data_IF_153364638145
#
_entry.id   IF_153364638145
#
_cell.length_a   1.000
_cell.length_b   1.000
_cell.length_c   1.000
_cell.angle_alpha   90.00
_cell.angle_beta   90.00
_cell.angle_gamma   90.00
#
_symmetry.space_group_name_H-M   'P 1'
#
loop_
_entity.id
_entity.type
_entity.pdbx_description
1 polymer ?
#
# COMPACT_ATOMS: atom_id res chain seq x y z
N UNK A 1 14.99 19.63 44.55
CA UNK A 1 14.61 18.30 43.80
C UNK A 1 14.90 18.94 42.42
N UNK A 2 15.83 19.37 41.97
CA UNK A 2 15.80 19.63 40.57
C UNK A 2 15.06 19.03 39.55
N UNK A 3 14.65 19.93 38.77
CA UNK A 3 13.74 19.11 37.86
C UNK A 3 14.92 19.14 36.43
N UNK A 4 15.81 18.88 36.56
CA UNK A 4 16.73 18.70 35.45
C UNK A 4 16.34 17.98 34.68
N UNK A 5 16.41 18.43 33.47
CA UNK A 5 15.82 17.42 32.53
C UNK A 5 16.34 15.92 32.15
N UNK A 6 15.80 14.75 32.76
CA UNK A 6 15.83 13.66 32.76
C UNK A 6 15.94 12.81 31.08
N UNK A 7 17.19 12.20 30.85
CA UNK A 7 17.01 12.54 29.63
C UNK A 7 16.58 10.68 29.04
N UNK A 8 15.83 10.00 30.14
CA UNK A 8 15.53 8.78 30.48
C UNK A 8 14.08 9.22 30.41
N UNK A 9 13.27 10.07 30.06
CA UNK A 9 11.95 10.33 30.20
C UNK A 9 11.68 10.98 28.28
N UNK A 10 12.54 11.18 28.34
CA UNK A 10 12.12 12.12 26.46
C UNK A 10 12.53 10.88 25.65
N UNK A 11 11.62 10.59 24.78
CA UNK A 11 11.84 9.76 23.50
C UNK A 11 11.55 9.98 22.38
N UNK A 12 12.12 9.85 21.35
CA UNK A 12 11.84 10.54 19.67
C UNK A 12 9.86 9.94 19.59
N UNK A 13 9.82 10.40 18.31
CA UNK A 13 8.38 10.42 18.19
C UNK A 13 8.85 10.50 16.06
N UNK A 14 9.86 10.13 16.01
CA UNK A 14 10.50 9.89 14.52
C UNK A 14 10.25 8.79 14.51
N UNK A 15 8.91 7.90 13.83
CA UNK A 15 8.40 7.02 13.07
C UNK A 15 8.40 6.60 11.62
N UNK A 16 9.21 6.03 10.86
CA UNK A 16 9.06 5.87 10.07
C UNK A 16 10.51 6.22 9.13
N UNK A 17 11.88 7.02 9.73
CA UNK A 17 12.83 7.34 8.75
C UNK A 17 13.65 6.15 8.66
N UNK A 18 13.45 4.87 8.20
CA UNK A 18 14.43 4.23 7.94
C UNK A 18 15.62 4.23 6.70
N UNK A 19 16.83 3.80 6.57
CA UNK A 19 17.63 4.03 5.97
C UNK A 19 17.58 3.57 4.49
N UNK A 20 17.92 4.55 3.27
CA UNK A 20 17.53 4.28 1.74
C UNK A 20 18.47 2.70 1.94
N UNK A 21 17.64 1.69 0.86
CA UNK A 21 17.94 0.88 0.83
C UNK A 21 18.98 0.50 -0.41
N UNK A 22 20.32 -0.41 -0.41
CA UNK A 22 20.33 -0.51 -1.57
C UNK A 22 20.28 -1.17 -2.74
N UNK A 23 19.74 -0.31 -3.77
CA UNK A 23 18.42 -1.03 -4.92
C UNK A 23 17.90 0.67 -5.26
N UNK A 24 18.01 1.78 -4.54
CA UNK A 24 17.21 2.66 -4.39
C UNK A 24 17.11 3.29 -6.70
N UNK A 25 18.34 2.91 -7.54
CA UNK A 25 18.87 3.12 -8.35
C UNK A 25 18.27 2.47 -9.62
N UNK A 26 18.08 1.01 -9.54
CA UNK A 26 17.43 0.01 -10.08
C UNK A 26 16.11 0.47 -9.96
N UNK A 27 15.02 0.76 -8.51
CA UNK A 27 13.73 0.81 -8.68
C UNK A 27 13.76 2.59 -9.16
N UNK A 28 14.47 3.48 -8.99
CA UNK A 28 14.00 4.74 -10.13
C UNK A 28 13.93 4.32 -11.71
N UNK A 29 14.88 3.42 -12.19
CA UNK A 29 14.61 3.17 -13.68
C UNK A 29 13.53 2.46 -13.89
N UNK A 30 13.53 1.65 -12.82
CA UNK A 30 11.92 0.55 -13.26
C UNK A 30 10.75 1.36 -13.07
N UNK A 31 11.00 2.32 -12.00
CA UNK A 31 9.77 3.34 -12.14
C UNK A 31 9.87 4.43 -12.91
N UNK A 32 10.65 4.63 -14.13
CA UNK A 32 10.96 5.76 -14.88
C UNK A 32 10.09 5.33 -16.09
N UNK A 33 10.81 3.74 -15.89
CA UNK A 33 10.59 3.18 -17.58
C UNK A 33 8.72 2.76 -17.70
N UNK A 34 8.34 2.30 -16.29
CA UNK A 34 6.90 2.22 -16.04
C UNK A 34 5.73 2.94 -16.28
N UNK A 35 6.65 4.79 -15.68
CA UNK A 35 5.90 5.63 -16.07
C UNK A 35 5.79 6.19 -17.40
N UNK A 36 6.62 6.19 -18.16
CA UNK A 36 7.13 6.23 -19.76
C UNK A 36 6.47 5.32 -20.36
N UNK A 37 5.99 4.16 -20.09
CA UNK A 37 4.85 2.72 -20.91
C UNK A 37 3.72 3.05 -20.25
N UNK A 38 3.19 3.65 -19.26
CA UNK A 38 2.02 4.04 -19.05
C UNK A 38 1.37 5.15 -19.71
N UNK A 39 2.13 6.76 -20.06
CA UNK A 39 1.99 7.38 -20.48
C UNK A 39 2.21 7.44 -22.24
N UNK A 40 2.47 6.41 -22.89
CA UNK A 40 2.54 5.96 -24.23
C UNK A 40 1.00 4.80 -24.06
N UNK A 41 0.81 3.92 -23.13
CA UNK A 41 -0.80 2.86 -23.73
C UNK A 41 -1.70 4.21 -22.96
N UNK A 42 -2.05 5.03 -22.10
CA UNK A 42 -3.05 5.58 -22.12
C UNK A 42 -3.45 6.85 -23.54
N UNK A 43 -2.25 7.59 -23.61
CA UNK A 43 -1.96 7.71 -25.18
C UNK A 43 -2.13 7.56 -26.03
N UNK A 44 -2.17 6.60 -26.41
CA UNK A 44 -2.09 5.13 -27.58
C UNK A 44 -3.68 4.85 -27.09
N UNK A 45 -4.06 4.39 -26.36
CA UNK A 45 -5.04 4.02 -25.87
C UNK A 45 -6.84 5.13 -26.76
N UNK A 46 -6.09 6.65 -26.35
CA UNK A 46 -6.64 7.34 -26.81
C UNK A 46 -6.73 7.78 -28.11
N UNK A 47 -5.74 7.84 -28.54
CA UNK A 47 -5.66 8.17 -29.52
C UNK A 47 -5.98 6.77 -30.86
N UNK A 48 -5.70 5.71 -30.37
CA UNK A 48 -6.16 4.91 -31.10
C UNK A 48 -7.49 3.78 -30.81
N UNK A 49 -8.07 4.81 -29.98
CA UNK A 49 -9.52 4.64 -29.90
C UNK A 49 -9.99 3.03 -28.90
N UNK A 50 -8.71 2.99 -28.28
CA UNK A 50 -8.42 1.17 -27.71
C UNK A 50 -9.10 1.53 -26.48
N UNK A 51 -10.14 1.08 -25.77
CA UNK A 51 -10.69 0.77 -24.28
C UNK A 51 -9.70 0.11 -23.63
N UNK A 52 -9.43 -1.41 -23.77
CA UNK A 52 -8.22 -2.65 -23.52
C UNK A 52 -6.59 -1.91 -23.27
N UNK A 53 -6.43 -0.89 -24.18
CA UNK A 53 -5.02 -0.70 -23.81
C UNK A 53 -5.32 0.73 -23.04
N UNK A 54 -6.00 1.88 -23.19
CA UNK A 54 -6.69 2.66 -22.32
C UNK A 54 -6.73 2.07 -20.40
N UNK A 55 -6.98 0.87 -20.23
CA UNK A 55 -7.57 0.25 -19.03
C UNK A 55 -6.00 -0.37 -18.72
N UNK A 56 -5.58 -1.32 -19.29
CA UNK A 56 -3.90 -1.56 -18.86
C UNK A 56 -3.17 0.19 -18.86
N UNK A 57 -3.50 0.89 -19.15
CA UNK A 57 -2.40 2.39 -19.14
C UNK A 57 -2.75 2.70 -17.74
N UNK A 58 -4.00 2.65 -17.23
CA UNK A 58 -4.48 3.08 -16.07
C UNK A 58 -4.39 1.99 -15.33
N UNK A 59 -4.33 0.93 -15.37
CA UNK A 59 -3.63 -0.68 -14.39
C UNK A 59 -2.53 0.19 -14.07
N UNK A 60 -1.59 0.42 -14.94
CA UNK A 60 0.00 0.92 -14.79
C UNK A 60 0.23 2.15 -13.97
N UNK A 61 -0.79 3.04 -14.17
CA UNK A 61 -0.86 4.12 -13.17
C UNK A 61 -1.01 3.73 -11.22
N UNK A 62 -1.96 2.90 -11.48
CA UNK A 62 -1.96 2.39 -10.08
C UNK A 62 -0.37 2.26 -9.14
N UNK A 63 0.54 1.61 -9.98
CA UNK A 63 2.26 1.48 -9.86
C UNK A 63 2.75 2.76 -9.36
N UNK A 64 2.53 2.82 -10.40
CA UNK A 64 3.71 4.46 -10.64
C UNK A 64 3.04 5.71 -9.34
N UNK A 65 1.83 5.82 -9.40
CA UNK A 65 0.99 6.65 -8.42
C UNK A 65 1.84 6.21 -6.66
N UNK A 66 1.54 4.52 -6.97
CA UNK A 66 1.84 3.84 -5.13
C UNK A 66 3.38 4.03 -5.01
N UNK A 67 4.28 3.76 -6.00
CA UNK A 67 5.91 4.19 -6.07
C UNK A 67 5.82 5.91 -5.58
N UNK A 68 5.79 6.65 -6.19
CA UNK A 68 5.31 8.08 -6.04
C UNK A 68 5.06 8.78 -5.31
N UNK A 69 4.14 8.23 -4.46
CA UNK A 69 3.09 8.74 -3.02
C UNK A 69 4.27 7.85 -2.13
N UNK A 70 4.79 6.76 -2.07
CA UNK A 70 6.07 6.44 -1.16
C UNK A 70 7.17 7.26 -1.02
N UNK A 71 7.63 7.55 -2.17
CA UNK A 71 9.09 8.30 -2.27
C UNK A 71 8.57 9.56 -1.98
N UNK A 72 7.29 10.12 -2.62
CA UNK A 72 7.20 11.79 -1.74
C UNK A 72 6.76 11.49 -0.02
N UNK A 73 6.07 10.38 0.69
CA UNK A 73 6.00 10.24 1.90
C UNK A 73 7.18 9.84 3.05
N UNK A 74 8.52 9.44 2.37
CA UNK A 74 9.60 9.32 2.28
C UNK A 74 10.14 10.76 2.41
N UNK A 75 10.14 11.46 1.40
CA UNK A 75 11.10 12.81 1.50
C UNK A 75 10.39 13.94 2.13
N UNK A 76 8.75 13.75 2.58
CA UNK A 76 7.98 14.78 3.55
C UNK A 76 8.55 14.47 4.93
N UNK A 77 8.41 13.03 5.28
CA UNK A 77 8.63 12.23 6.77
C UNK A 77 9.92 12.59 7.06
N UNK A 78 10.97 12.84 6.26
CA UNK A 78 11.99 13.39 6.39
C UNK A 78 12.96 15.03 7.20
N UNK A 79 12.08 15.26 6.24
CA UNK A 79 12.22 17.44 6.14
C UNK A 79 11.70 17.34 7.39
N UNK A 80 10.29 16.53 7.61
CA UNK A 80 9.15 17.62 8.73
C UNK A 80 9.77 16.17 10.53
N UNK A 81 10.58 15.68 10.52
CA UNK A 81 10.42 14.43 11.24
C UNK A 81 10.40 15.20 12.47
N UNK A 82 11.29 15.97 12.95
CA UNK A 82 11.02 17.14 14.32
C UNK A 82 10.30 18.22 14.10
N UNK A 83 9.42 18.52 13.53
CA UNK A 83 7.98 19.37 13.45
C UNK A 83 6.89 19.03 14.06
N UNK A 84 6.74 20.17 15.51
CA UNK A 84 5.85 20.20 16.98
C UNK A 84 4.80 19.95 16.20
N UNK A 85 4.35 20.14 15.17
CA UNK A 85 3.01 20.51 14.55
C UNK A 85 2.53 19.10 15.03
N UNK A 86 3.32 17.85 14.53
CA UNK A 86 2.73 16.23 14.02
C UNK A 86 3.36 15.88 15.38
N UNK A 87 2.11 15.76 16.41
CA UNK A 87 2.22 14.76 17.44
C UNK A 87 2.65 13.66 17.93
N UNK A 88 2.62 12.39 17.11
CA UNK A 88 2.84 11.35 16.36
C UNK A 88 4.01 11.31 15.28
N UNK A 89 4.38 12.13 15.00
CA UNK A 89 5.46 12.30 13.84
C UNK A 89 4.28 12.06 12.43
N UNK A 90 5.22 12.24 11.17
CA UNK A 90 4.80 12.14 9.99
C UNK A 90 4.36 10.86 9.62
N UNK A 91 4.34 9.81 10.20
CA UNK A 91 4.00 8.07 9.59
C UNK A 91 2.94 8.12 8.71
N UNK A 92 2.05 8.80 9.23
CA UNK A 92 0.77 8.91 8.19
C UNK A 92 0.76 9.19 6.75
N UNK A 93 1.72 9.99 6.94
CA UNK A 93 1.42 10.86 4.98
C UNK A 93 1.54 9.82 4.07
N UNK A 94 2.34 8.64 4.15
CA UNK A 94 1.77 7.29 3.27
C UNK A 94 0.93 7.20 3.12
N UNK A 95 -0.14 6.57 4.47
CA UNK A 95 -1.56 6.26 4.01
C UNK A 95 -2.15 7.61 3.71
N UNK A 96 -1.96 8.63 3.87
CA UNK A 96 -3.38 9.87 3.22
C UNK A 96 -2.82 10.05 2.03
N UNK A 97 -1.60 9.76 1.40
CA UNK A 97 -1.49 9.78 -0.05
C UNK A 97 -1.85 8.58 -0.99
N UNK A 98 -1.68 7.57 -0.27
CA UNK A 98 -2.56 6.06 -0.40
C UNK A 98 -3.98 6.01 -0.70
N UNK A 99 -4.61 6.73 -0.04
CA UNK A 99 -5.82 7.31 0.15
C UNK A 99 -6.42 8.45 -0.91
N UNK A 100 -5.33 9.26 -1.57
CA UNK A 100 -5.66 10.45 -2.60
C UNK A 100 -5.52 9.89 -3.70
N UNK A 101 -4.69 8.76 -3.81
CA UNK A 101 -4.19 8.27 -5.49
C UNK A 101 -5.11 7.10 -5.33
N UNK A 102 -6.20 6.27 -3.98
CA UNK A 102 -6.81 5.22 -4.59
C UNK A 102 -8.42 6.14 -4.96
N UNK A 103 -8.52 7.60 -4.29
CA UNK A 103 -9.56 8.14 -5.17
C UNK A 103 -9.82 8.29 -6.33
N UNK A 104 -7.83 8.60 -6.49
CA UNK A 104 -7.95 9.43 -8.32
C UNK A 104 -7.94 7.74 -8.96
N UNK A 105 -7.81 6.66 -8.54
CA UNK A 105 -8.12 5.38 -9.55
C UNK A 105 -9.50 4.89 -9.96
N UNK A 106 -10.41 5.04 -8.34
CA UNK A 106 -11.79 4.97 -8.42
C UNK A 106 -12.66 6.03 -9.47
N UNK A 107 -12.23 7.24 -9.59
CA UNK A 107 -12.37 7.80 -10.49
C UNK A 107 -12.31 7.59 -12.09
N UNK A 108 -10.97 7.26 -12.00
CA UNK A 108 -10.61 6.61 -13.64
C UNK A 108 -11.16 5.07 -13.79
N UNK A 109 -11.58 4.70 -13.02
CA UNK A 109 -12.20 3.32 -13.46
C UNK A 109 -14.01 3.38 -13.43
N UNK A 110 -14.31 4.50 -12.99
CA UNK A 110 -15.61 4.81 -13.43
C UNK A 110 -15.79 5.50 -14.65
N UNK A 111 -14.77 6.31 -15.11
CA UNK A 111 -14.48 7.37 -16.40
C UNK A 111 -14.30 5.71 -17.67
N UNK A 112 -13.61 5.43 -17.31
CA UNK A 112 -13.34 3.85 -18.01
C UNK A 112 -14.61 2.89 -18.21
N UNK A 113 -15.12 2.55 -17.19
CA UNK A 113 -16.52 1.86 -17.10
C UNK A 113 -17.39 2.50 -18.04
N UNK A 114 -17.33 4.23 -17.56
CA UNK A 114 -19.05 4.74 -18.87
C UNK A 114 -18.70 4.73 -20.16
N UNK A 115 -17.39 5.14 -20.37
CA UNK A 115 -16.79 5.35 -21.59
C UNK A 115 -17.07 4.06 -22.59
N UNK A 116 -16.53 3.23 -21.93
CA UNK A 116 -16.69 1.45 -22.58
C UNK A 116 -18.08 1.18 -22.47
N UNK A 117 -18.74 1.28 -21.60
CA UNK A 117 -20.38 1.04 -21.93
C UNK A 117 -20.42 2.06 -23.07
N UNK A 118 -20.67 3.06 -23.49
CA UNK A 118 -21.16 4.09 -24.79
C UNK A 118 -20.50 3.39 -25.61
N UNK A 119 -19.44 2.92 -25.84
CA UNK A 119 -18.89 2.30 -26.97
C UNK A 119 -19.39 0.88 -27.26
N UNK A 120 -20.36 0.15 -26.48
CA UNK A 120 -20.64 -0.94 -26.80
C UNK A 120 -22.33 -0.88 -27.33
N UNK A 121 -22.22 0.48 -27.44
CA UNK A 121 -24.00 0.85 -27.79
C UNK A 121 -23.40 2.04 -29.13
N UNK A 122 -22.59 2.39 -29.26
CA UNK A 122 -22.03 3.61 -30.37
C UNK A 122 -20.46 2.92 -30.67
N UNK A 123 -20.63 1.94 -31.53
CA UNK A 123 -18.42 2.07 -31.48
C UNK A 123 -18.17 2.75 -32.50
N UNK A 124 -16.67 2.80 -32.52
CA UNK A 124 -15.75 3.37 -33.07
C UNK A 124 -14.68 3.17 -33.59
N UNK A 125 -14.08 3.56 -34.37
CA UNK A 125 -13.25 2.93 -35.09
C UNK A 125 -11.86 2.56 -34.01
N UNK A 126 -11.40 1.49 -34.23
CA UNK A 126 -9.85 1.35 -33.71
C UNK A 126 -9.13 1.12 -34.52
N UNK A 127 -7.96 1.84 -34.34
CA UNK A 127 -6.36 1.60 -34.92
C UNK A 127 -6.07 0.61 -34.59
N UNK A 128 -6.29 -1.14 -34.94
CA UNK A 128 -6.20 -2.26 -34.14
C UNK A 128 -4.62 -2.81 -34.06
N UNK A 129 -3.43 -2.37 -35.13
CA UNK A 129 -2.62 -2.76 -35.59
C UNK A 129 -1.38 -1.89 -34.76
N UNK A 130 -1.87 -0.57 -34.78
CA UNK A 130 -0.91 0.15 -33.75
C UNK A 130 -1.31 0.24 -32.47
N UNK A 131 -2.79 -0.72 -31.92
CA UNK A 131 -2.59 -0.87 -30.29
C UNK A 131 -2.37 -2.04 -30.18
N UNK A 132 -2.02 -2.99 -31.06
CA UNK A 132 -1.49 -4.40 -30.99
C UNK A 132 0.10 -4.22 -30.09
N UNK A 133 0.44 -3.47 -31.67
CA UNK A 133 1.80 -3.49 -31.63
C UNK A 133 2.33 -2.25 -29.81
N UNK A 134 1.58 -1.57 -29.20
CA UNK A 134 2.04 -0.91 -28.15
C UNK A 134 1.40 -1.64 -27.13
N UNK A 135 0.27 -2.85 -26.77
CA UNK A 135 -0.06 -3.50 -26.04
C UNK A 135 1.38 -4.46 -26.08
N UNK A 136 1.76 -4.89 -26.58
CA UNK A 136 2.82 -5.83 -26.73
C UNK A 136 4.18 -5.56 -26.15
N UNK A 137 4.67 -3.80 -26.92
CA UNK A 137 5.69 -3.15 -26.08
C UNK A 137 5.22 -3.32 -24.16
N UNK A 138 4.19 -3.39 -24.47
CA UNK A 138 3.61 -2.81 -22.77
C UNK A 138 4.32 -4.05 -21.84
N UNK A 139 3.48 -5.09 -22.54
CA UNK A 139 3.62 -6.60 -21.83
C UNK A 139 4.92 -6.85 -21.83
N UNK A 140 6.10 -6.28 -22.83
CA UNK A 140 7.39 -6.52 -22.62
C UNK A 140 7.81 -6.01 -21.45
N UNK A 141 7.70 -4.23 -21.56
CA UNK A 141 8.01 -3.54 -20.64
C UNK A 141 8.16 -4.09 -18.99
N UNK A 142 6.79 -4.33 -18.59
CA UNK A 142 6.10 -4.99 -17.65
C UNK A 142 7.04 -6.59 -17.31
N UNK A 143 7.19 -7.19 -18.19
CA UNK A 143 7.96 -8.09 -18.15
C UNK A 143 9.56 -8.24 -17.35
N UNK A 144 9.93 -7.75 -17.91
CA UNK A 144 11.14 -6.58 -18.27
C UNK A 144 11.26 -6.16 -16.41
N UNK A 145 10.34 -5.00 -16.69
CA UNK A 145 10.49 -4.64 -15.08
C UNK A 145 10.49 -5.69 -13.60
N UNK A 146 9.49 -6.73 -14.12
CA UNK A 146 9.30 -7.49 -12.49
C UNK A 146 10.57 -8.79 -13.03
N UNK A 147 11.18 -8.76 -13.67
CA UNK A 147 12.66 -9.52 -14.18
C UNK A 147 13.85 -9.13 -13.05
N UNK A 148 13.81 -7.70 -13.55
CA UNK A 148 15.18 -6.48 -13.19
C UNK A 148 14.69 -6.62 -11.61
N UNK A 149 13.21 -6.78 -10.85
CA UNK A 149 13.02 -6.26 -9.65
C UNK A 149 13.05 -7.58 -8.62
N UNK A 150 12.80 -8.98 -9.37
CA UNK A 150 13.22 -10.20 -8.81
C UNK A 150 14.74 -10.67 -8.29
N UNK A 151 15.69 -10.25 -9.04
CA UNK A 151 16.98 -10.24 -9.39
C UNK A 151 17.58 -9.25 -7.69
N UNK A 152 16.77 -8.35 -7.25
CA UNK A 152 17.28 -7.92 -6.09
C UNK A 152 17.31 -8.60 -4.54
N UNK A 153 16.05 -10.05 -5.04
CA UNK A 153 15.49 -10.69 -3.53
C UNK A 153 16.51 -11.65 -3.34
N UNK A 154 17.77 -12.32 -4.10
CA UNK A 154 18.46 -13.30 -3.90
C UNK A 154 19.75 -13.18 -3.30
N UNK A 155 20.19 -12.05 -3.28
CA UNK A 155 21.73 -11.94 -2.39
C UNK A 155 21.68 -11.36 -1.08
N UNK A 156 20.99 -11.13 0.11
CA UNK A 156 21.23 -10.88 0.95
C UNK A 156 19.87 -11.88 2.11
N UNK A 157 20.29 -13.26 1.81
CA UNK A 157 20.15 -14.18 2.80
C UNK A 157 20.81 -15.15 3.59
N UNK A 158 21.45 -14.72 4.53
CA UNK A 158 21.91 -15.41 5.86
C UNK A 158 21.71 -15.01 6.85
N UNK A 159 20.42 -15.59 7.54
CA UNK A 159 20.11 -15.84 8.87
C UNK A 159 18.37 -16.19 8.86
N UNK A 160 17.57 -16.82 9.73
CA UNK A 160 16.75 -17.23 10.87
C UNK A 160 15.48 -15.95 10.45
N UNK A 161 14.95 -15.76 8.84
CA UNK A 161 14.05 -15.14 8.97
C UNK A 161 12.92 -15.55 7.84
N UNK A 162 13.08 -17.30 8.12
CA UNK A 162 12.44 -18.29 7.18
C UNK A 162 11.03 -18.05 7.07
N UNK A 163 9.75 -17.62 8.06
CA UNK A 163 8.40 -17.43 8.09
C UNK A 163 8.12 -16.28 7.40
N UNK A 164 8.25 -15.19 7.12
CA UNK A 164 8.43 -13.88 7.10
C UNK A 164 7.69 -13.56 5.50
N UNK A 165 8.88 -14.27 4.86
CA UNK A 165 9.51 -14.36 3.56
C UNK A 165 8.78 -14.66 2.32
N UNK A 166 7.79 -15.51 2.73
CA UNK A 166 7.05 -16.23 1.70
C UNK A 166 6.20 -16.00 1.41
N UNK A 167 5.52 -14.99 2.23
CA UNK A 167 4.33 -14.30 2.01
C UNK A 167 4.71 -13.08 1.07
N UNK A 168 5.21 -12.73 0.95
CA UNK A 168 5.54 -11.26 0.59
C UNK A 168 5.89 -11.61 -0.96
N UNK A 169 6.80 -12.91 -1.17
CA UNK A 169 7.37 -13.44 -2.16
C UNK A 169 6.19 -13.59 -3.07
N UNK A 170 5.21 -14.39 -2.46
CA UNK A 170 3.64 -14.81 -3.03
C UNK A 170 3.30 -13.83 -3.65
N UNK A 171 2.94 -13.17 -2.87
CA UNK A 171 1.95 -11.64 -3.02
C UNK A 171 2.53 -10.84 -4.61
N UNK A 172 4.37 -10.72 -4.84
CA UNK A 172 4.91 -10.07 -5.33
C UNK A 172 4.78 -10.64 -6.51
N UNK A 173 4.99 -12.16 -6.69
CA UNK A 173 4.56 -13.09 -7.82
C UNK A 173 3.16 -13.22 -8.49
N UNK A 174 2.43 -13.08 -7.44
CA UNK A 174 0.64 -13.19 -7.77
C UNK A 174 1.00 -12.05 -8.28
N UNK A 175 1.15 -10.29 -7.85
CA UNK A 175 0.84 -9.47 -8.54
C UNK A 175 1.63 -9.26 -9.97
N UNK A 176 2.55 -9.95 -10.57
CA UNK A 176 3.40 -9.99 -11.54
C UNK A 176 2.69 -10.51 -12.80
N UNK A 177 1.95 -11.86 -12.08
CA UNK A 177 1.28 -12.84 -13.02
C UNK A 177 -0.12 -12.20 -13.48
N UNK A 178 -0.77 -11.14 -12.35
CA UNK A 178 -2.04 -10.24 -12.55
C UNK A 178 -1.53 -9.40 -13.89
N UNK A 179 -0.51 -9.09 -13.88
CA UNK A 179 -0.58 -8.00 -14.55
C UNK A 179 0.08 -8.56 -16.10
N UNK A 180 0.95 -9.69 -15.96
CA UNK A 180 0.79 -9.80 -17.35
C UNK A 180 -0.15 -10.74 -17.64
N UNK A 181 -1.25 -11.29 -17.32
CA UNK A 181 -2.11 -11.85 -17.58
C UNK A 181 -3.87 -10.48 -17.79
N UNK A 182 -3.13 -9.29 -17.45
CA UNK A 182 -4.48 -8.54 -18.05
C UNK A 182 -4.39 -8.11 -19.78
N UNK A 183 -2.45 -7.55 -19.25
CA UNK A 183 -1.84 -7.23 -20.94
C UNK A 183 -2.10 -8.21 -21.70
N UNK A 184 -1.84 -9.47 -21.75
CA UNK A 184 -2.50 -10.98 -22.32
C UNK A 184 -3.60 -10.84 -22.92
N UNK A 185 -4.68 -10.67 -22.13
CA UNK A 185 -5.69 -10.34 -22.47
C UNK A 185 -6.22 -9.38 -23.45
N UNK A 186 -5.75 -8.26 -23.07
CA UNK A 186 -5.92 -7.07 -24.10
C UNK A 186 -5.24 -7.47 -25.06
N UNK A 187 -4.25 -7.98 -25.51
CA UNK A 187 -3.96 -8.10 -26.82
C UNK A 187 -4.27 -9.27 -27.11
N UNK A 188 -5.00 -10.12 -26.79
CA UNK A 188 -6.17 -11.24 -27.02
C UNK A 188 -7.33 -10.69 -27.87
N UNK A 189 -7.88 -9.86 -26.84
CA UNK A 189 -9.01 -8.79 -27.61
C UNK A 189 -9.00 -8.01 -28.38
N UNK A 190 -7.59 -7.35 -28.71
CA UNK A 190 -7.53 -7.35 -29.84
C UNK A 190 -7.88 -7.34 -30.77
N UNK A 191 -6.50 -8.54 -31.02
CA UNK A 191 -6.19 -9.49 -32.13
C UNK A 191 -7.47 -10.74 -32.35
N UNK A 192 -8.52 -10.83 -31.63
CA UNK A 192 -9.54 -11.23 -31.93
C UNK A 192 -10.76 -10.36 -32.40
N UNK A 193 -10.37 -8.94 -32.16
CA UNK A 193 -11.58 -7.91 -32.90
C UNK A 193 -10.85 -7.83 -34.12
N UNK A 194 -9.42 -7.38 -34.27
CA UNK A 194 -9.34 -7.37 -35.67
C UNK A 194 -9.63 -8.51 -36.76
N UNK A 195 -9.31 -10.10 -36.44
CA UNK A 195 -9.72 -11.03 -37.43
C UNK A 195 -11.20 -11.55 -37.28
N UNK A 196 -11.84 -10.90 -36.49
CA UNK A 196 -13.18 -11.19 -36.73
C UNK A 196 -13.79 -9.68 -37.05
N UNK A 197 -13.24 -8.97 -37.83
CA UNK A 197 -13.96 -7.63 -37.71
C UNK A 197 -14.83 -6.69 -37.01
N UNK A 198 -14.71 -7.78 -35.24
CA UNK A 198 -15.59 -7.17 -34.53
C UNK A 198 -14.95 -5.93 -33.33
N UNK A 199 -15.76 -4.80 -33.15
CA UNK A 199 -15.26 -4.14 -32.43
C UNK A 199 -16.04 -3.98 -30.62
N UNK A 200 -16.34 -4.73 -30.67
CA UNK A 200 -17.08 -5.22 -29.30
C UNK A 200 -16.56 -5.48 -28.17
N UNK A 201 -15.29 -5.83 -28.44
CA UNK A 201 -14.42 -7.22 -27.65
C UNK A 201 -13.80 -5.98 -26.94
N UNK A 202 -13.18 -4.87 -27.80
CA UNK A 202 -12.17 -3.80 -27.26
C UNK A 202 -13.16 -3.46 -25.37
N UNK A 203 -14.52 -2.64 -26.00
CA UNK A 203 -15.23 -2.12 -24.67
C UNK A 203 -15.04 -3.05 -23.90
N UNK A 204 -15.69 -4.63 -24.06
CA UNK A 204 -15.34 -5.64 -23.21
C UNK A 204 -14.54 -5.18 -22.33
N UNK A 205 -13.78 -5.71 -22.74
CA UNK A 205 -12.01 -5.79 -22.05
C UNK A 205 -11.63 -4.05 -21.52
N UNK A 206 -12.29 -3.09 -21.59
CA UNK A 206 -12.48 -2.06 -21.17
C UNK A 206 -12.67 -2.14 -19.65
N UNK A 207 -14.21 -2.74 -19.85
CA UNK A 207 -15.21 -3.28 -18.67
C UNK A 207 -14.41 -3.78 -17.79
N UNK A 208 -13.79 -5.07 -18.16
CA UNK A 208 -13.04 -6.30 -17.35
C UNK A 208 -11.98 -5.35 -16.50
N UNK A 209 -10.94 -4.33 -17.11
CA UNK A 209 -10.08 -3.60 -16.64
C UNK A 209 -10.30 -2.91 -15.70
N UNK A 210 -11.59 -1.85 -15.96
CA UNK A 210 -12.42 -0.87 -14.59
C UNK A 210 -12.48 -1.47 -13.19
N UNK A 211 -13.47 -3.14 -13.90
CA UNK A 211 -13.82 -3.59 -12.78
C UNK A 211 -12.32 -4.25 -11.73
N UNK A 212 -11.58 -4.28 -12.37
CA UNK A 212 -10.31 -4.96 -11.51
C UNK A 212 -9.67 -3.42 -11.05
N UNK A 213 -9.56 -2.60 -11.39
CA UNK A 213 -8.97 -1.11 -10.82
C UNK A 213 -9.83 -0.81 -9.88
N UNK A 214 -11.24 -0.88 -10.10
CA UNK A 214 -11.81 -0.69 -8.93
C UNK A 214 -11.88 -1.25 -8.05
N UNK A 215 -11.96 -2.87 -7.86
CA UNK A 215 -11.40 -3.92 -6.85
C UNK A 215 -10.44 -3.56 -6.36
N UNK A 216 -9.32 -2.89 -6.88
CA UNK A 216 -8.22 -2.48 -6.03
C UNK A 216 -8.32 -1.58 -5.55
N UNK A 217 -8.50 -0.37 -6.23
CA UNK A 217 -8.75 0.89 -5.48
C UNK A 217 -9.67 0.50 -4.53
N UNK A 218 -10.40 0.21 -3.77
CA UNK A 218 -11.67 -0.35 -2.82
C UNK A 218 -10.69 -0.67 -1.92
N UNK A 219 -10.28 -1.84 -1.93
CA UNK A 219 -9.03 -2.38 -1.41
C UNK A 219 -7.93 -1.40 -0.78
N UNK A 220 -7.53 -0.53 -1.65
CA UNK A 220 -6.00 0.57 -1.02
C UNK A 220 -7.22 1.43 -0.21
N UNK A 221 -7.93 2.13 -0.48
CA UNK A 221 -8.95 2.64 0.00
C UNK A 221 -9.53 2.31 1.45
N UNK A 222 -9.97 1.11 2.04
CA UNK A 222 -10.07 0.26 2.95
C UNK A 222 -9.17 0.64 4.05
N UNK A 223 -7.90 0.24 3.35
CA UNK A 223 -6.65 -0.20 3.82
C UNK A 223 -6.00 1.01 4.45
N UNK A 224 -5.70 2.29 3.45
CA UNK A 224 -5.04 3.39 4.20
C UNK A 224 -6.34 4.30 5.07
N UNK A 225 -7.55 4.78 4.86
CA UNK A 225 -8.80 4.67 5.68
C UNK A 225 -8.41 4.43 7.33
N UNK A 226 -8.62 2.89 6.91
CA UNK A 226 -8.63 2.54 8.68
C UNK A 226 -7.56 2.67 9.34
N UNK A 227 -5.76 2.97 8.41
CA UNK A 227 -4.96 3.84 9.31
C UNK A 227 -4.97 5.26 9.63
N UNK A 228 -5.67 6.03 8.50
CA UNK A 228 -6.29 7.69 9.24
C UNK A 228 -7.46 7.65 10.03
N UNK A 229 -8.28 6.56 10.05
CA UNK A 229 -9.67 6.31 10.81
C UNK A 229 -8.74 5.76 12.12
N UNK A 230 -7.55 5.48 12.58
CA UNK A 230 -7.49 4.11 13.63
C UNK A 230 -7.73 3.18 13.98
N UNK A 231 -8.50 2.48 13.18
CA UNK A 231 -9.79 1.39 13.28
C UNK A 231 -8.48 0.38 12.68
N UNK A 232 -7.02 -0.18 12.01
CA UNK A 232 -6.71 -1.09 11.40
C UNK A 232 -6.19 -2.44 12.24
N UNK A 233 -6.18 -1.99 13.52
CA UNK A 233 -5.60 -3.06 14.19
C UNK A 233 -6.32 -3.94 14.71
N UNK A 234 -6.22 -5.14 13.98
CA UNK A 234 -6.74 -6.86 14.77
C UNK A 234 -7.12 -6.65 15.68
N UNK A 235 -8.21 -7.48 16.41
CA UNK A 235 -9.09 -8.18 17.37
C UNK A 235 -7.75 -8.98 18.03
N UNK A 236 -7.45 -9.94 17.40
CA UNK A 236 -6.15 -10.81 17.71
C UNK A 236 -5.19 -9.59 18.53
N UNK A 237 -4.68 -9.20 17.42
CA UNK A 237 -3.31 -7.94 18.41
C UNK A 237 -3.89 -7.84 19.78
N UNK A 238 -5.26 -7.26 19.80
CA UNK A 238 -5.81 -6.32 21.01
C UNK A 238 -5.70 -7.07 21.95
N UNK A 239 -6.22 -8.71 21.54
CA UNK A 239 -6.23 -9.84 22.62
C UNK A 239 -5.03 -9.68 23.50
N UNK A 240 -3.98 -10.38 22.13
CA UNK A 240 -2.57 -11.02 22.66
C UNK A 240 -1.98 -9.75 23.53
N UNK A 241 -2.11 -8.44 23.33
CA UNK A 241 -2.07 -6.89 24.24
C UNK A 241 -2.37 -7.07 25.81
N UNK A 242 -3.65 -7.56 26.03
CA UNK A 242 -4.59 -7.57 26.97
C UNK A 242 -3.97 -8.57 27.79
N UNK A 243 -3.69 -9.71 27.01
CA UNK A 243 -3.48 -11.09 28.19
C UNK A 243 -1.66 -10.95 28.34
N UNK A 244 -0.96 -10.20 27.70
CA UNK A 244 0.33 -9.90 28.15
C UNK A 244 0.30 -8.99 29.27
N UNK A 245 -0.90 -7.63 29.61
CA UNK A 245 -0.96 -6.93 30.67
C UNK A 245 -1.47 -7.98 32.00
N UNK A 246 -2.46 -8.40 31.35
CA UNK A 246 -3.26 -9.46 32.21
C UNK A 246 -2.88 -11.00 32.87
N UNK A 247 -1.33 -10.75 32.90
CA UNK A 247 -0.63 -12.35 33.50
C UNK A 247 -0.30 -12.03 34.85
N UNK A 248 -0.43 -10.76 35.11
CA UNK A 248 -0.79 -10.57 36.69
C UNK A 248 -2.19 -10.82 36.93
N UNK A 249 -2.22 -12.01 38.21
CA UNK A 249 -3.92 -12.57 37.88
C UNK A 249 -4.75 -11.61 38.52
N UNK A 250 -4.47 -10.08 39.58
CA UNK A 250 -5.13 -9.32 39.74
C UNK A 250 -5.54 -8.06 39.50
N UNK A 251 -4.89 -7.94 38.12
CA UNK A 251 -4.75 -6.84 37.53
C UNK A 251 -6.01 -7.36 36.06
N UNK A 252 -6.45 -6.16 35.65
CA UNK A 252 -7.43 -6.57 34.46
C UNK A 252 -7.18 -4.76 33.91
N UNK A 253 -7.67 -4.90 32.19
CA UNK A 253 -7.26 -4.00 31.49
C UNK A 253 -8.99 -3.65 31.52
N UNK A 254 -9.25 -1.89 31.43
CA UNK A 254 -10.31 -1.65 31.46
C UNK A 254 -10.48 -1.18 29.96
N UNK A 255 -9.55 -0.47 29.55
CA UNK A 255 -9.55 0.49 28.37
C UNK A 255 -8.67 0.12 27.64
N UNK A 256 -8.63 0.22 26.42
CA UNK A 256 -7.07 -0.21 25.35
C UNK A 256 -7.49 0.17 24.31
N UNK A 257 -6.70 1.35 24.11
CA UNK A 257 -6.94 2.30 22.42
C UNK A 257 -5.15 1.39 21.64
N UNK A 258 -5.55 1.40 20.56
CA UNK A 258 -4.10 0.58 19.68
C UNK A 258 -4.27 1.53 18.09
N UNK A 259 -3.15 1.89 17.68
CA UNK A 259 -3.31 2.71 16.71
C UNK A 259 -2.11 2.73 15.96
N UNK A 260 -2.43 2.47 14.48
CA UNK A 260 -0.86 2.95 13.34
C UNK A 260 -0.30 4.13 14.08
N UNK A 261 0.80 4.61 14.36
CA UNK A 261 1.70 5.56 14.04
C UNK A 261 2.53 6.24 12.99
N UNK A 262 2.79 4.90 12.68
CA UNK A 262 4.01 4.93 11.17
C UNK A 262 3.56 3.39 10.65
N UNK A 263 4.51 3.05 9.89
CA UNK A 263 4.50 1.79 8.48
C UNK A 263 4.61 0.82 9.30
N UNK A 264 5.61 0.59 10.32
CA UNK A 264 5.58 -0.37 11.41
C UNK A 264 5.64 -0.29 13.02
N UNK A 265 4.93 0.72 13.36
CA UNK A 265 5.01 1.83 14.47
C UNK A 265 3.66 1.63 14.94
N UNK A 266 2.65 1.14 16.43
CA UNK A 266 2.07 1.22 17.05
C UNK A 266 1.77 1.83 18.42
N UNK A 267 1.13 3.10 18.63
CA UNK A 267 0.58 3.36 19.72
C UNK A 267 0.07 3.03 20.36
N UNK A 268 0.12 3.01 21.93
CA UNK A 268 -1.09 2.09 22.45
C UNK A 268 -1.08 3.12 23.92
N UNK A 269 -2.52 3.05 24.42
CA UNK A 269 -3.04 3.72 25.71
C UNK A 269 -3.74 2.54 26.21
N UNK A 270 -3.10 2.21 27.65
CA UNK A 270 -3.94 1.33 28.47
C UNK A 270 -4.59 1.90 29.55
N UNK A 271 -5.59 1.37 29.99
CA UNK A 271 -6.04 1.41 31.36
C UNK A 271 -5.94 0.24 32.30
N UNK A 272 -5.48 0.03 33.04
CA UNK A 272 -5.54 -0.85 34.00
C UNK A 272 -5.84 -0.80 35.49
N UNK A 273 -6.88 -1.98 35.83
CA UNK A 273 -7.55 -1.46 37.34
C UNK A 273 -6.50 -3.22 38.34
N UNK A 274 -6.67 -2.71 39.82
CA UNK A 274 -5.35 -3.75 40.49
C UNK A 274 -5.71 -3.38 41.75
N UNK A 275 -7.05 -4.71 42.37
CA UNK A 275 -6.10 -4.36 43.96
C UNK A 275 -5.14 -4.14 44.70
N UNK A 276 -3.64 -4.74 43.96
CA UNK A 276 -2.52 -4.43 44.20
C UNK A 276 -1.65 -3.78 43.07
N UNK A 277 -1.81 -2.60 43.03
CA UNK A 277 -1.42 -1.95 41.39
C UNK A 277 0.34 -1.79 41.58
N UNK A 278 0.64 -2.28 40.08
CA UNK A 278 2.43 -2.06 40.31
C UNK A 278 2.61 -0.69 39.08
N UNK A 279 3.65 0.05 39.63
CA UNK A 279 4.06 1.17 38.99
C UNK A 279 3.93 1.15 37.38
N UNK A 280 3.47 2.45 36.64
CA UNK A 280 3.58 1.92 35.11
C UNK A 280 4.79 1.39 34.33
N UNK A 281 5.63 1.41 35.55
CA UNK A 281 7.08 0.60 34.27
C UNK A 281 6.87 -0.81 34.56
N UNK A 282 6.35 -0.91 35.42
CA UNK A 282 5.98 -2.89 35.20
C UNK A 282 5.49 -3.31 34.16
N UNK A 283 4.16 -2.75 33.91
CA UNK A 283 3.72 -3.06 32.78
C UNK A 283 3.70 -2.39 30.83
N UNK A 284 4.79 -1.85 31.03
CA UNK A 284 5.61 -0.92 30.14
C UNK A 284 6.67 -2.21 29.72
N UNK A 285 7.22 -2.63 31.02
CA UNK A 285 8.35 -4.32 30.77
C UNK A 285 7.44 -5.01 30.57
N UNK A 286 6.11 -5.56 30.77
CA UNK A 286 5.06 -6.65 29.64
C UNK A 286 5.22 -6.05 28.63
N UNK A 287 4.71 -5.44 28.28
CA UNK A 287 4.64 -4.87 26.74
C UNK A 287 6.07 -4.60 25.70
N UNK A 288 7.37 -4.66 26.68
CA UNK A 288 8.24 -4.83 25.80
C UNK A 288 8.77 -5.66 24.69
N UNK A 289 7.93 -6.66 24.90
CA UNK A 289 8.25 -7.75 24.19
C UNK A 289 7.43 -7.72 22.56
N UNK A 290 6.69 -6.61 22.65
CA UNK A 290 6.13 -5.79 21.33
C UNK A 290 6.83 -5.24 21.03
N UNK A 291 7.72 -5.38 19.73
CA UNK A 291 8.88 -4.83 19.16
C UNK A 291 7.86 -3.28 18.51
N UNK A 292 7.11 -3.77 17.75
CA UNK A 292 6.30 -2.51 16.78
C UNK A 292 5.44 -1.89 18.32
N UNK A 293 5.67 -1.65 19.25
CA UNK A 293 4.85 -0.64 19.88
C UNK A 293 5.74 0.25 19.82
N UNK A 294 5.58 1.72 19.55
CA UNK A 294 6.84 2.36 19.68
C UNK A 294 6.29 3.70 20.68
N UNK A 295 5.05 3.76 21.17
CA UNK A 295 4.87 4.19 21.95
C UNK A 295 3.73 3.42 22.70
N UNK A 296 3.71 3.89 24.21
CA UNK A 296 2.94 3.13 25.03
C UNK A 296 2.26 4.26 26.47
N UNK A 297 1.07 4.48 26.93
CA UNK A 297 1.22 5.30 27.82
C UNK A 297 -0.05 3.84 28.75
N UNK A 298 0.49 3.83 30.21
CA UNK A 298 -0.31 2.92 31.05
C UNK A 298 -0.91 4.23 32.07
N UNK A 299 -2.34 3.84 32.39
CA UNK A 299 -2.71 4.80 33.06
C UNK A 299 -3.46 3.32 34.50
N UNK A 300 -3.07 3.67 35.59
CA UNK A 300 -2.84 2.67 36.81
C UNK A 300 -4.14 3.09 37.46
N UNK A 301 -5.15 2.14 37.81
CA UNK A 301 -6.19 2.46 38.65
C UNK A 301 -6.06 1.05 40.28
N UNK A 302 -6.29 1.77 41.60
CA UNK A 302 -6.83 1.06 42.04
C UNK A 302 -8.27 0.32 42.37
N UNK A 303 -8.29 -0.32 42.34
CA UNK A 303 -10.07 -0.54 42.68
C UNK A 303 -9.79 -0.91 44.02
N UNK A 304 -10.97 -0.65 44.71
CA UNK A 304 -11.70 -0.32 46.59
C UNK A 304 -11.82 -1.83 46.95
#
# INVERSE_FOLDING_TARGET
MSLERSPSWEHSHTFGTGEPRIGERRTRWVAALTFAMMVVEITAGIGYGSMALLADGWHMATHVVALGVAAFAYAYARRHASDPKFSFGTGKVGALGGFASAVGLALAAILILGESLVRLGSPRTILFDEAIVVAIVGLVVNLASAILLRVEHHHEVTGDAHRHEDHNLRGAYLHVVADALTSVLAIVALVAGKLLGSTWLDPVMGIVGSLVIARWSYGLLRNTSGVLLDAEVSAERRARLKEAVEIDADTRVVDLHLWRVGPEHLAAVIAVVSSAPREPGHYRALLAQFTDLAHVTVEVHRCA
#
